data_IF_939548855885
#
_entry.id   IF_939548855885
#
_cell.length_a   1.000
_cell.length_b   1.000
_cell.length_c   1.000
_cell.angle_alpha   90.00
_cell.angle_beta   90.00
_cell.angle_gamma   90.00
#
_symmetry.space_group_name_H-M   'P 1'
#
loop_
_entity.id
_entity.type
_entity.pdbx_description
1 polymer ?
#
# COMPACT_ATOMS: atom_id res chain seq x y z
N UNK A 1 -5.45 27.85 -5.45
CA UNK A 1 -6.93 28.62 -5.63
C UNK A 1 -8.40 27.67 -5.77
N UNK A 2 -8.82 27.99 -5.49
CA UNK A 2 -10.25 28.15 -5.21
C UNK A 2 -11.30 27.03 -6.11
N UNK A 3 -11.51 25.85 -5.99
CA UNK A 3 -11.83 24.82 -6.34
C UNK A 3 -13.63 25.43 -6.80
N UNK A 4 -14.37 26.28 -6.27
CA UNK A 4 -15.46 26.80 -6.07
C UNK A 4 -15.80 26.72 -7.60
N UNK A 5 -16.88 26.07 -8.15
CA UNK A 5 -17.66 26.40 -9.00
C UNK A 5 -18.88 27.53 -9.70
N UNK A 6 -18.50 28.66 -10.15
CA UNK A 6 -19.17 29.58 -10.48
C UNK A 6 -20.42 29.14 -10.99
N UNK A 7 -21.93 29.96 -10.54
CA UNK A 7 -22.93 29.79 -11.52
C UNK A 7 -22.28 29.80 -13.00
N UNK A 8 -21.58 30.70 -13.42
CA UNK A 8 -21.14 30.71 -15.01
C UNK A 8 -20.42 29.84 -15.42
N UNK A 9 -19.62 28.69 -14.56
CA UNK A 9 -19.34 27.23 -14.49
C UNK A 9 -20.54 26.06 -14.80
N UNK A 10 -21.18 26.27 -13.94
CA UNK A 10 -22.54 25.72 -14.21
C UNK A 10 -22.87 25.21 -15.08
N UNK A 11 -23.52 26.62 -15.71
CA UNK A 11 -24.18 27.27 -17.46
C UNK A 11 -23.35 26.60 -18.52
N UNK A 12 -21.84 26.40 -18.33
CA UNK A 12 -20.64 25.93 -19.28
C UNK A 12 -20.66 24.36 -19.37
N UNK A 13 -20.70 24.23 -18.14
CA UNK A 13 -20.90 22.41 -17.73
C UNK A 13 -21.90 22.03 -18.37
N UNK A 14 -23.11 22.64 -17.97
CA UNK A 14 -24.22 21.72 -18.28
C UNK A 14 -24.59 22.17 -20.41
N UNK A 15 -24.12 23.36 -21.07
CA UNK A 15 -23.92 23.52 -22.22
C UNK A 15 -22.73 22.46 -22.84
N UNK A 16 -22.00 21.69 -22.33
CA UNK A 16 -20.78 21.27 -22.68
C UNK A 16 -21.05 20.01 -22.39
N UNK A 17 -22.14 19.35 -21.68
CA UNK A 17 -22.69 17.95 -21.22
C UNK A 17 -23.88 17.87 -22.51
N UNK A 18 -24.66 19.03 -23.20
CA UNK A 18 -26.20 18.85 -23.32
C UNK A 18 -27.25 18.85 -22.65
N UNK A 19 -26.54 18.84 -20.83
CA UNK A 19 -27.79 18.49 -19.95
C UNK A 19 -27.17 18.77 -18.60
N UNK A 20 -28.20 18.55 -17.87
CA UNK A 20 -28.16 19.20 -16.62
C UNK A 20 -27.54 18.12 -15.90
N UNK A 21 -25.85 18.67 -15.38
CA UNK A 21 -25.59 17.34 -14.47
C UNK A 21 -26.67 16.67 -13.34
N UNK A 22 -25.98 15.05 -13.76
CA UNK A 22 -26.82 14.70 -12.33
C UNK A 22 -26.49 13.68 -11.21
N UNK A 23 -25.21 14.69 -10.88
CA UNK A 23 -24.24 14.52 -9.40
C UNK A 23 -23.46 15.60 -9.68
N UNK A 24 -23.17 15.58 -8.36
CA UNK A 24 -22.20 16.25 -8.16
C UNK A 24 -20.40 16.52 -8.84
N UNK A 25 -19.66 17.27 -8.97
CA UNK A 25 -18.80 17.29 -9.92
C UNK A 25 -17.86 18.64 -8.91
N UNK A 26 -16.27 18.04 -9.93
CA UNK A 26 -15.22 20.06 -10.21
C UNK A 26 -14.69 19.22 -11.23
N UNK A 27 -14.20 20.73 -11.58
CA UNK A 27 -13.38 21.24 -12.72
C UNK A 27 -12.49 21.05 -12.51
N UNK A 28 -11.44 19.93 -12.91
CA UNK A 28 -10.32 19.82 -12.48
C UNK A 28 -9.04 20.19 -13.71
N UNK A 29 -9.73 20.59 -14.87
CA UNK A 29 -8.97 21.03 -16.17
C UNK A 29 -9.50 22.02 -17.09
N UNK A 30 -8.97 22.87 -16.96
CA UNK A 30 -9.19 24.32 -17.98
C UNK A 30 -8.43 24.61 -18.94
N UNK A 31 -8.41 24.38 -20.09
CA UNK A 31 -7.96 25.32 -21.21
C UNK A 31 -7.10 26.89 -21.22
N UNK A 32 -6.01 26.59 -20.83
CA UNK A 32 -4.83 28.22 -20.67
C UNK A 32 -5.54 28.79 -21.99
N UNK A 33 -5.46 29.80 -21.16
CA UNK A 33 -5.82 31.65 -22.02
C UNK A 33 -7.28 31.67 -21.83
N UNK A 34 -8.49 30.67 -22.11
CA UNK A 34 -9.68 30.98 -22.40
C UNK A 34 -10.70 30.07 -21.21
N UNK A 35 -9.88 29.73 -20.25
CA UNK A 35 -10.17 29.06 -18.65
C UNK A 35 -11.77 28.23 -19.11
N UNK A 36 -11.71 28.01 -20.24
CA UNK A 36 -12.99 26.93 -20.09
C UNK A 36 -12.36 25.86 -19.31
N UNK A 37 -13.98 25.32 -18.91
CA UNK A 37 -14.06 23.42 -18.85
C UNK A 37 -13.60 22.81 -19.63
N UNK A 38 -12.55 21.72 -19.42
CA UNK A 38 -12.17 20.80 -20.28
C UNK A 38 -12.54 19.51 -19.61
N UNK A 39 -11.81 19.38 -18.19
CA UNK A 39 -12.18 17.88 -17.71
C UNK A 39 -12.95 17.95 -16.23
N UNK A 40 -14.14 17.61 -16.17
CA UNK A 40 -14.43 17.51 -14.93
C UNK A 40 -14.55 16.28 -13.83
N UNK A 41 -14.43 16.60 -12.99
CA UNK A 41 -14.02 14.93 -11.62
C UNK A 41 -15.76 14.69 -11.19
N UNK A 42 -16.03 13.75 -11.37
CA UNK A 42 -17.18 13.63 -10.89
C UNK A 42 -17.58 12.85 -9.47
N UNK A 43 -18.49 13.10 -8.69
CA UNK A 43 -18.61 12.21 -8.10
C UNK A 43 -18.85 10.70 -7.77
N UNK A 44 -18.52 9.99 -6.99
CA UNK A 44 -18.81 8.52 -7.38
C UNK A 44 -20.34 8.26 -7.33
N UNK A 45 -20.84 8.88 -7.08
CA UNK A 45 -22.33 8.80 -6.85
C UNK A 45 -23.87 10.18 -7.59
N UNK A 46 -23.80 9.73 -7.94
CA UNK A 46 -25.32 10.24 -8.76
C UNK A 46 -25.81 11.52 -7.74
N UNK A 47 -27.06 12.15 -8.03
CA UNK A 47 -27.57 12.73 -7.05
C UNK A 47 -29.31 11.60 -6.48
N UNK A 48 -29.63 10.65 -7.11
CA UNK A 48 -30.41 9.52 -6.77
C UNK A 48 -29.53 8.65 -6.51
N UNK A 49 -27.95 8.51 -6.31
CA UNK A 49 -27.66 7.34 -5.32
C UNK A 49 -27.03 6.48 -6.51
N UNK A 50 -27.28 6.31 -7.91
CA UNK A 50 -26.58 5.30 -8.73
C UNK A 50 -24.92 5.54 -8.92
N UNK A 51 -24.68 4.52 -8.43
CA UNK A 51 -23.12 4.30 -8.96
C UNK A 51 -22.49 5.17 -10.13
N UNK A 52 -21.83 6.04 -10.57
CA UNK A 52 -21.19 6.36 -11.57
C UNK A 52 -20.03 6.38 -12.13
N UNK A 53 -19.89 5.10 -13.13
CA UNK A 53 -19.19 4.21 -13.72
C UNK A 53 -17.89 4.97 -14.05
N UNK A 54 -17.56 6.11 -14.21
CA UNK A 54 -16.39 6.96 -14.86
C UNK A 54 -16.03 8.64 -13.78
N UNK A 55 -15.12 8.54 -13.07
CA UNK A 55 -14.76 9.54 -11.86
C UNK A 55 -14.21 10.90 -13.09
N UNK A 56 -13.29 10.56 -13.99
CA UNK A 56 -13.09 11.90 -15.13
C UNK A 56 -13.89 11.71 -16.23
N UNK A 57 -14.06 13.02 -16.59
CA UNK A 57 -15.11 12.83 -18.12
C UNK A 57 -14.93 14.52 -19.14
N UNK A 58 -14.39 14.07 -19.91
CA UNK A 58 -13.95 15.03 -21.15
C UNK A 58 -15.21 15.60 -21.70
N UNK A 59 -15.03 16.91 -21.32
CA UNK A 59 -16.27 17.72 -21.56
C UNK A 59 -15.88 18.74 -22.69
N UNK A 60 -14.56 19.28 -22.95
CA UNK A 60 -14.29 20.22 -23.67
C UNK A 60 -14.50 19.75 -25.14
N UNK A 61 -15.31 21.04 -26.23
CA UNK A 61 -16.17 20.54 -27.15
C UNK A 61 -15.26 20.29 -28.15
N UNK A 62 -14.00 20.71 -28.09
CA UNK A 62 -12.98 20.18 -29.21
C UNK A 62 -12.06 19.00 -29.21
N UNK A 63 -12.17 18.41 -27.50
CA UNK A 63 -10.40 17.24 -27.30
C UNK A 63 -11.72 16.43 -27.52
N UNK A 64 -13.52 16.40 -26.98
CA UNK A 64 -14.20 14.87 -27.29
C UNK A 64 -14.26 14.90 -28.63
N UNK A 65 -14.63 16.07 -29.61
CA UNK A 65 -14.90 16.00 -30.89
C UNK A 65 -13.71 15.26 -31.79
N UNK A 66 -11.75 15.65 -31.33
CA UNK A 66 -10.83 15.04 -31.72
C UNK A 66 -10.67 13.72 -31.74
N UNK A 67 -11.28 13.01 -30.60
CA UNK A 67 -11.00 12.11 -29.69
C UNK A 67 -12.18 11.08 -30.48
N UNK A 68 -13.52 11.43 -30.62
CA UNK A 68 -14.36 10.81 -30.90
C UNK A 68 -14.31 10.19 -32.74
N UNK A 69 -13.75 11.13 -33.45
CA UNK A 69 -12.92 10.65 -34.49
C UNK A 69 -12.15 9.79 -34.08
N UNK A 70 -10.75 9.55 -33.38
CA UNK A 70 -9.78 8.65 -33.67
C UNK A 70 -11.01 7.59 -33.17
N UNK A 71 -11.71 7.55 -32.20
CA UNK A 71 -12.63 6.34 -32.13
C UNK A 71 -12.87 5.73 -33.33
N UNK A 72 -13.65 6.36 -34.10
CA UNK A 72 -14.51 6.27 -34.77
C UNK A 72 -13.83 5.32 -36.56
N UNK A 73 -12.19 5.75 -36.09
CA UNK A 73 -10.91 5.62 -37.33
C UNK A 73 -10.63 4.08 -36.27
N UNK A 74 -11.40 4.10 -35.59
CA UNK A 74 -10.63 2.18 -34.80
C UNK A 74 -9.66 2.54 -33.45
N UNK A 75 -9.34 3.37 -33.30
CA UNK A 75 -7.98 3.99 -32.46
C UNK A 75 -8.29 3.35 -31.37
N UNK A 76 -9.51 2.79 -30.58
CA UNK A 76 -9.18 1.71 -28.87
C UNK A 76 -8.46 0.44 -29.31
N UNK A 77 -8.84 -0.05 -30.60
CA UNK A 77 -7.90 -1.33 -31.39
C UNK A 77 -6.65 -1.22 -31.14
N UNK A 78 -6.48 0.13 -31.93
CA UNK A 78 -4.87 0.44 -32.15
C UNK A 78 -3.91 0.98 -30.70
N UNK A 79 -4.83 1.50 -29.63
CA UNK A 79 -4.43 1.41 -28.51
C UNK A 79 -3.74 0.36 -27.79
N UNK A 80 -4.69 -0.84 -27.86
CA UNK A 80 -4.96 -1.71 -27.35
C UNK A 80 -3.40 -2.57 -28.12
N UNK A 81 -3.19 -2.88 -29.36
CA UNK A 81 -2.27 -3.20 -29.86
C UNK A 81 -0.94 -1.96 -29.97
N UNK A 82 -1.00 -0.81 -29.65
CA UNK A 82 0.26 -0.28 -29.93
C UNK A 82 1.02 -0.13 -28.41
N UNK A 83 0.54 -0.18 -27.22
CA UNK A 83 0.80 -0.02 -26.06
C UNK A 83 1.02 -1.32 -24.74
N UNK A 84 2.14 -1.06 -23.99
CA UNK A 84 1.80 -2.19 -23.14
C UNK A 84 0.71 -2.97 -22.04
N UNK A 85 0.57 -3.75 -22.44
CA UNK A 85 -0.49 -4.16 -21.81
C UNK A 85 -0.35 -4.47 -19.96
N UNK A 86 1.00 -4.37 -19.43
CA UNK A 86 1.13 -4.18 -18.39
C UNK A 86 0.54 -2.81 -18.03
N UNK A 87 0.98 -1.49 -18.51
CA UNK A 87 0.96 -0.05 -18.56
C UNK A 87 -0.27 -0.12 -18.69
N UNK A 88 -1.44 -0.32 -19.42
CA UNK A 88 -2.96 -0.50 -19.36
C UNK A 88 -3.09 -1.06 -18.12
N UNK A 89 -3.16 -1.97 -17.64
CA UNK A 89 -3.65 -2.87 -16.76
C UNK A 89 -2.98 -2.01 -15.13
N UNK A 90 -2.00 -1.27 -15.34
CA UNK A 90 -1.61 -0.80 -13.89
C UNK A 90 -2.52 0.63 -13.94
N UNK A 91 -2.74 0.94 -15.03
CA UNK A 91 -3.68 2.35 -15.13
C UNK A 91 -4.91 1.91 -14.56
N UNK A 92 -5.49 0.87 -14.81
CA UNK A 92 -6.68 0.51 -14.85
C UNK A 92 -7.04 0.25 -13.11
N UNK A 93 -5.48 -0.46 -12.85
CA UNK A 93 -5.71 -0.65 -11.23
C UNK A 93 -5.57 0.39 -10.62
N UNK A 94 -4.64 1.49 -10.53
CA UNK A 94 -4.40 2.76 -9.52
C UNK A 94 -5.91 3.71 -9.89
N UNK A 95 -6.38 3.72 -10.97
CA UNK A 95 -7.83 4.31 -11.03
C UNK A 95 -8.89 3.50 -9.86
N UNK A 96 -9.00 2.18 -10.09
CA UNK A 96 -9.83 1.55 -9.38
C UNK A 96 -9.28 1.91 -7.71
N UNK A 97 -8.14 1.61 -7.21
CA UNK A 97 -7.25 1.94 -6.25
C UNK A 97 -7.87 3.33 -5.23
N UNK A 98 -8.03 3.81 -6.55
CA UNK A 98 -8.06 5.52 -5.85
C UNK A 98 -9.64 5.48 -5.99
N UNK A 99 -10.48 5.02 -6.60
CA UNK A 99 -12.30 5.29 -6.75
C UNK A 99 -12.70 4.17 -5.76
N UNK A 100 -11.74 3.39 -5.42
CA UNK A 100 -12.50 2.30 -4.07
C UNK A 100 -12.15 3.20 -2.68
N UNK A 101 -11.26 4.30 -2.68
CA UNK A 101 -11.13 4.93 -1.42
C UNK A 101 -11.74 5.60 -1.33
N UNK A 102 -11.94 6.33 -2.38
CA UNK A 102 -13.46 7.77 -2.22
C UNK A 102 -15.15 7.17 -2.09
N UNK A 103 -14.64 5.54 -1.94
CA UNK A 103 -16.45 5.23 -2.09
C UNK A 103 -16.26 4.46 -0.85
N UNK A 104 -15.42 4.11 -0.02
CA UNK A 104 -15.72 3.08 1.21
C UNK A 104 -16.29 3.34 1.70
N UNK A 105 -16.97 4.28 2.31
CA UNK A 105 -18.14 4.68 3.05
C UNK A 105 -19.58 4.15 2.48
N UNK A 106 -18.92 3.73 1.16
CA UNK A 106 -20.99 3.37 0.67
C UNK A 106 -20.81 1.63 0.42
N UNK A 107 -22.35 0.94 0.92
CA UNK A 107 -22.40 -0.14 0.51
C UNK A 107 -22.22 -0.37 -0.91
N UNK A 108 -22.64 -0.53 -2.16
CA UNK A 108 -22.36 -0.20 -3.48
C UNK A 108 -21.21 0.07 -4.30
N UNK A 109 -19.90 -0.14 -4.05
CA UNK A 109 -18.93 0.28 -4.62
C UNK A 109 -18.40 -0.02 -6.24
N UNK A 110 -18.77 1.04 -6.58
CA UNK A 110 -18.84 0.81 -8.51
C UNK A 110 -17.20 0.18 -8.74
N UNK A 111 -17.32 -0.73 -9.51
CA UNK A 111 -16.25 -1.28 -9.81
C UNK A 111 -15.85 -0.83 -11.10
N UNK A 112 -14.19 -1.39 -10.91
CA UNK A 112 -13.55 -1.04 -12.48
C UNK A 112 -12.66 0.10 -13.06
N UNK A 113 -11.85 -0.09 -13.77
CA UNK A 113 -10.73 0.27 -13.85
C UNK A 113 -11.13 1.74 -15.06
N UNK A 114 -10.53 2.80 -15.67
CA UNK A 114 -10.49 4.09 -16.38
C UNK A 114 -11.84 3.31 -17.36
N UNK A 115 -13.13 4.47 -17.37
CA UNK A 115 -13.91 3.91 -18.34
C UNK A 115 -15.14 3.37 -17.59
N UNK A 116 -14.90 2.56 -16.49
CA UNK A 116 -15.68 1.62 -15.82
C UNK A 116 -15.15 -0.24 -16.54
N UNK A 117 -13.82 -0.47 -17.24
CA UNK A 117 -14.02 -1.55 -17.32
C UNK A 117 -13.13 -1.92 -17.27
N UNK A 118 -12.89 -3.40 -16.86
CA UNK A 118 -12.01 -3.91 -15.82
C UNK A 118 -10.51 -4.43 -16.49
N UNK A 119 -10.29 -4.76 -17.90
CA UNK A 119 -9.78 -4.93 -19.10
C UNK A 119 -9.64 -3.93 -20.49
N UNK A 120 -8.85 -4.01 -21.17
CA UNK A 120 -8.47 -3.70 -22.22
C UNK A 120 -9.28 -1.70 -22.39
N UNK A 121 -9.88 -1.45 -23.05
CA UNK A 121 -10.06 -0.05 -23.56
C UNK A 121 -11.34 0.13 -23.89
N UNK A 122 -12.46 0.46 -22.86
CA UNK A 122 -14.05 0.41 -23.62
C UNK A 122 -14.00 2.42 -23.96
N UNK A 123 -13.22 3.35 -23.41
CA UNK A 123 -13.51 4.68 -24.12
C UNK A 123 -12.54 5.48 -24.25
N UNK A 124 -11.91 5.96 -25.46
CA UNK A 124 -10.76 7.19 -25.16
C UNK A 124 -11.36 8.05 -24.41
N UNK A 125 -12.10 8.81 -24.00
CA UNK A 125 -12.11 10.14 -23.82
C UNK A 125 -12.54 9.82 -22.60
N UNK A 126 -12.61 8.87 -21.72
CA UNK A 126 -12.38 8.48 -20.30
C UNK A 126 -10.59 8.66 -19.80
N UNK A 127 -10.39 7.87 -20.56
CA UNK A 127 -8.64 7.53 -20.79
C UNK A 127 -8.19 9.22 -20.68
N UNK A 128 -8.40 9.99 -22.40
CA UNK A 128 -7.91 11.39 -22.22
C UNK A 128 -8.18 12.09 -21.01
N UNK A 129 -9.46 11.75 -20.18
CA UNK A 129 -9.96 12.94 -19.14
C UNK A 129 -8.62 12.46 -18.12
N UNK A 130 -8.76 11.10 -17.94
CA UNK A 130 -7.84 10.57 -16.77
C UNK A 130 -6.51 10.79 -17.05
N UNK A 131 -6.00 11.41 -17.88
CA UNK A 131 -4.40 11.78 -18.47
C UNK A 131 -4.52 12.91 -18.33
N UNK A 132 -5.43 13.87 -18.61
CA UNK A 132 -5.63 15.27 -18.86
C UNK A 132 -5.56 15.85 -17.37
N UNK A 133 -6.50 15.21 -16.35
CA UNK A 133 -6.32 15.24 -15.01
C UNK A 133 -4.74 15.29 -14.16
N UNK A 134 -3.43 14.91 -14.86
CA UNK A 134 -2.71 14.73 -14.14
C UNK A 134 -1.94 13.13 -13.80
N UNK A 135 -2.98 12.03 -14.44
CA UNK A 135 -2.88 10.71 -13.89
C UNK A 135 -2.59 9.91 -14.99
N UNK A 136 -1.29 8.83 -14.42
CA UNK A 136 -0.71 7.73 -15.17
C UNK A 136 -1.99 7.37 -15.92
N UNK A 137 -1.95 7.61 -17.36
CA UNK A 137 -2.79 6.61 -18.37
C UNK A 137 -2.00 7.04 -19.69
N UNK A 138 -1.85 5.96 -20.12
CA UNK A 138 -1.20 5.24 -21.40
C UNK A 138 -1.43 5.53 -22.48
N UNK A 139 -2.93 5.46 -22.55
CA UNK A 139 -4.37 5.39 -23.27
C UNK A 139 -4.50 7.24 -23.92
N UNK A 140 -4.36 7.75 -22.53
CA UNK A 140 -4.95 9.02 -22.66
C UNK A 140 -3.62 9.66 -23.47
N UNK A 141 -2.26 9.19 -22.73
CA UNK A 141 -1.06 10.35 -23.28
C UNK A 141 -1.29 9.55 -25.13
N UNK A 142 -1.17 8.54 -25.63
CA UNK A 142 -1.59 8.16 -26.76
C UNK A 142 -2.59 9.32 -27.63
N UNK A 143 -3.93 9.08 -26.78
CA UNK A 143 -5.08 9.88 -27.20
C UNK A 143 -4.44 11.53 -27.99
N UNK A 144 -3.49 11.81 -27.09
CA UNK A 144 -3.07 13.50 -26.98
C UNK A 144 -2.35 13.03 -27.80
N UNK A 145 -0.84 12.32 -28.63
CA UNK A 145 -0.38 12.20 -29.45
C UNK A 145 -0.74 12.21 -30.66
N UNK A 146 -1.55 11.16 -30.50
CA UNK A 146 -2.54 11.26 -32.02
C UNK A 146 -3.56 12.39 -32.54
N UNK A 147 -3.98 12.91 -31.39
CA UNK A 147 -4.59 14.09 -31.92
C UNK A 147 -4.29 15.42 -31.79
N UNK A 148 -3.22 15.73 -31.24
CA UNK A 148 -2.25 16.82 -31.55
C UNK A 148 -2.30 17.96 -29.90
N UNK A 149 -2.79 16.73 -29.41
CA UNK A 149 -3.10 17.51 -27.53
C UNK A 149 -1.92 17.88 -27.07
N UNK A 150 -1.95 19.13 -26.52
CA UNK A 150 -0.65 19.31 -25.41
C UNK A 150 -0.82 19.32 -24.06
N UNK A 151 -0.48 19.07 -23.24
CA UNK A 151 -0.84 18.87 -22.05
C UNK A 151 -0.30 20.26 -21.31
N UNK A 152 0.56 20.63 -21.75
CA UNK A 152 0.82 22.19 -21.27
C UNK A 152 0.19 23.10 -21.65
N UNK A 153 -0.94 22.78 -22.57
CA UNK A 153 -2.21 24.32 -22.93
C UNK A 153 -3.07 24.06 -22.40
N UNK A 154 -2.68 22.94 -21.01
CA UNK A 154 -4.07 22.76 -19.35
C UNK A 154 -3.71 23.75 -18.51
N UNK A 155 -4.54 24.09 -17.86
CA UNK A 155 -4.25 24.48 -16.17
C UNK A 155 -4.99 22.91 -15.62
N UNK A 156 -4.66 21.85 -14.78
CA UNK A 156 -4.69 21.11 -14.16
C UNK A 156 -4.74 21.74 -12.60
N UNK A 157 -5.84 21.27 -11.76
CA UNK A 157 -6.17 21.76 -10.48
C UNK A 157 -6.59 20.59 -9.51
N UNK A 158 -5.62 20.01 -9.43
CA UNK A 158 -5.18 18.90 -8.28
C UNK A 158 -5.02 19.38 -6.82
N UNK A 159 -5.43 19.41 -5.64
CA UNK A 159 -5.29 19.80 -4.22
C UNK A 159 -4.24 18.22 -3.64
N UNK A 160 -3.43 17.99 -4.42
CA UNK A 160 -2.47 16.38 -3.95
C UNK A 160 -1.29 16.58 -4.29
N UNK A 161 -0.71 15.83 -3.98
CA UNK A 161 0.36 15.49 -4.04
C UNK A 161 0.60 14.32 -4.13
N UNK A 162 1.89 13.33 -5.39
CA UNK A 162 2.07 11.89 -5.19
C UNK A 162 3.09 11.73 -4.55
N UNK A 163 3.04 11.19 -3.31
CA UNK A 163 4.18 10.55 -2.54
C UNK A 163 4.70 8.85 -3.07
N UNK A 164 5.94 9.08 -3.36
CA UNK A 164 6.63 7.54 -3.34
C UNK A 164 7.32 7.56 -1.75
N UNK A 165 6.75 6.64 -1.02
CA UNK A 165 7.54 5.65 0.43
C UNK A 165 7.53 4.56 0.63
N UNK A 166 9.33 4.37 0.74
CA UNK A 166 10.10 2.64 0.52
C UNK A 166 10.49 2.71 2.13
N UNK A 167 10.10 1.92 2.63
CA UNK A 167 10.55 1.05 3.67
C UNK A 167 11.85 0.23 3.22
N UNK A 168 13.10 0.26 3.69
CA UNK A 168 14.35 -0.67 3.66
C UNK A 168 14.27 -1.43 4.81
N UNK A 169 13.28 -2.32 5.02
CA UNK A 169 12.93 -3.59 5.95
C UNK A 169 13.98 -4.70 6.02
N UNK A 170 13.94 -5.10 7.44
CA UNK A 170 15.22 -6.38 7.58
C UNK A 170 14.95 -7.05 6.60
N UNK A 171 13.73 -7.82 6.36
CA UNK A 171 13.44 -9.24 5.38
C UNK A 171 13.37 -8.47 3.88
N UNK A 172 12.25 -7.26 3.82
CA UNK A 172 12.04 -6.68 2.71
C UNK A 172 12.10 -5.32 2.61
N UNK A 173 12.15 -5.05 1.23
CA UNK A 173 11.96 -3.40 0.83
C UNK A 173 10.90 -3.30 0.26
N UNK A 174 10.02 -2.41 0.75
CA UNK A 174 8.64 -2.11 0.63
C UNK A 174 8.34 -0.86 -0.33
N UNK A 175 7.68 -0.42 -1.08
CA UNK A 175 7.30 0.50 -1.63
C UNK A 175 5.60 0.85 -1.85
N UNK A 176 5.47 2.08 -1.48
CA UNK A 176 3.79 2.66 -1.74
C UNK A 176 4.07 4.00 -2.56
N UNK A 177 3.16 3.72 -3.56
CA UNK A 177 2.81 5.35 -4.05
C UNK A 177 1.52 5.83 -3.75
N UNK A 178 1.04 6.90 -3.15
CA UNK A 178 0.01 7.36 -2.61
C UNK A 178 -0.48 8.94 -2.72
N UNK A 179 -2.00 9.12 -2.84
CA UNK A 179 -1.49 10.36 -3.00
C UNK A 179 -2.08 11.25 -1.74
N UNK A 180 -1.30 12.28 -1.48
CA UNK A 180 -0.92 13.29 -0.03
C UNK A 180 -2.67 14.31 -0.37
N UNK A 181 -3.79 14.20 0.18
CA UNK A 181 -4.72 15.69 -0.06
C UNK A 181 -4.51 17.00 0.69
N UNK A 182 -4.56 17.86 0.61
CA UNK A 182 -4.53 19.09 1.49
C UNK A 182 -5.17 19.39 3.03
N UNK A 183 -6.18 18.41 2.62
CA UNK A 183 -7.39 18.72 3.72
C UNK A 183 -6.89 16.95 4.68
N UNK A 184 -5.71 16.21 4.54
CA UNK A 184 -4.98 15.38 4.98
C UNK A 184 -5.49 13.89 4.21
N UNK A 185 -5.89 13.87 3.55
CA UNK A 185 -6.85 12.64 2.79
C UNK A 185 -5.42 11.72 2.52
N UNK A 186 -5.34 10.41 2.86
CA UNK A 186 -4.37 9.83 2.37
C UNK A 186 -4.75 8.54 1.24
N UNK A 187 -4.77 8.30 0.13
CA UNK A 187 -5.27 7.63 -0.89
C UNK A 187 -3.82 6.66 -1.09
N UNK A 188 -3.96 5.59 -0.63
CA UNK A 188 -2.85 4.35 -1.46
C UNK A 188 -3.06 3.89 -2.47
N UNK A 189 -2.08 3.94 -3.90
CA UNK A 189 -2.51 3.76 -4.79
C UNK A 189 -1.97 2.64 -5.37
N UNK A 190 -0.86 2.07 -5.70
CA UNK A 190 0.05 0.59 -5.40
C UNK A 190 1.18 0.46 -4.24
N UNK A 191 0.88 -0.77 -4.07
CA UNK A 191 2.12 -1.40 -3.27
C UNK A 191 2.13 -2.17 -3.65
N UNK A 192 3.79 -2.39 -3.65
CA UNK A 192 5.40 -3.34 -4.25
C UNK A 192 6.00 -3.56 -2.86
N UNK A 193 6.55 -5.00 -2.70
CA UNK A 193 7.58 -5.72 -2.09
C UNK A 193 8.46 -6.42 -2.53
N UNK A 194 9.64 -6.30 -2.26
CA UNK A 194 10.65 -7.45 -2.60
C UNK A 194 11.72 -7.69 -1.49
N UNK A 195 11.82 -9.21 -1.20
CA UNK A 195 12.50 -10.16 -0.31
C UNK A 195 13.88 -9.57 -0.80
N UNK A 196 14.59 -8.41 0.20
CA UNK A 196 16.04 -8.07 -0.04
C UNK A 196 16.74 -8.30 1.13
N UNK A 197 16.35 -9.25 2.60
CA UNK A 197 17.25 -9.82 3.43
C UNK A 197 18.15 -8.87 3.85
N UNK A 198 17.98 -7.66 3.70
CA UNK A 198 19.03 -6.80 4.42
C UNK A 198 19.40 -7.47 5.35
N UNK A 199 18.44 -7.65 6.28
CA UNK A 199 19.26 -8.19 7.87
C UNK A 199 19.93 -9.66 7.58
N UNK A 200 20.23 -10.38 6.84
CA UNK A 200 20.76 -11.49 7.05
C UNK A 200 22.15 -11.63 7.56
N UNK A 201 22.10 -12.12 8.89
CA UNK A 201 23.30 -12.19 9.34
C UNK A 201 24.00 -10.95 10.36
N UNK A 202 23.01 -9.87 10.26
CA UNK A 202 23.64 -8.74 10.84
C UNK A 202 22.88 -9.24 12.42
N UNK A 203 22.24 -10.05 12.66
CA UNK A 203 22.38 -10.51 14.63
C UNK A 203 23.45 -10.88 15.05
N UNK A 204 24.42 -11.65 14.19
CA UNK A 204 25.26 -12.44 14.43
C UNK A 204 26.43 -11.32 14.63
N UNK A 205 26.73 -10.78 13.22
CA UNK A 205 28.20 -10.11 12.85
C UNK A 205 27.89 -8.17 12.89
N UNK A 206 26.93 -7.64 13.42
CA UNK A 206 26.45 -6.48 13.99
C UNK A 206 27.03 -5.44 12.34
N UNK A 207 26.71 -6.28 11.28
CA UNK A 207 27.51 -5.54 9.80
C UNK A 207 26.21 -5.89 8.71
N UNK A 208 25.92 -4.89 7.85
CA UNK A 208 25.39 -5.38 6.57
C UNK A 208 25.97 -6.36 5.50
N UNK A 209 25.30 -7.09 5.10
CA UNK A 209 26.26 -7.66 3.91
C UNK A 209 26.19 -7.19 2.93
N UNK A 210 26.81 -7.24 1.89
CA UNK A 210 27.32 -6.45 0.32
C UNK A 210 26.43 -6.64 -0.28
N UNK A 211 26.08 -8.40 -0.27
CA UNK A 211 25.02 -8.79 -1.65
C UNK A 211 23.96 -8.46 -1.24
N UNK A 212 23.37 -8.48 0.13
CA UNK A 212 22.43 -7.57 0.83
C UNK A 212 21.95 -6.48 0.50
N UNK A 213 22.72 -5.34 0.72
CA UNK A 213 23.17 -3.90 -0.05
C UNK A 213 22.79 -3.94 -1.14
N UNK A 214 23.31 -4.42 -1.83
CA UNK A 214 23.25 -4.63 -3.51
C UNK A 214 21.86 -4.49 -3.94
N UNK A 215 20.82 -6.07 -3.27
CA UNK A 215 19.28 -6.18 -3.49
C UNK A 215 18.88 -5.20 -3.42
N UNK A 216 19.10 -4.40 -2.02
CA UNK A 216 18.22 -3.39 -1.51
C UNK A 216 18.29 -2.38 -2.12
N UNK A 217 19.01 -2.06 -3.00
CA UNK A 217 19.87 -1.05 -4.14
C UNK A 217 18.95 -0.94 -5.20
N UNK A 218 19.36 -2.58 -5.74
CA UNK A 218 18.39 -2.74 -7.32
C UNK A 218 17.17 -2.15 -6.89
N UNK A 219 16.19 -2.96 -5.37
CA UNK A 219 14.66 -2.93 -5.44
C UNK A 219 14.56 -1.55 -6.00
N UNK A 220 15.49 -0.48 -4.52
CA UNK A 220 14.86 0.54 -4.53
C UNK A 220 14.94 1.65 -6.12
N UNK A 221 16.23 1.15 -6.73
CA UNK A 221 16.54 1.81 -8.43
C UNK A 221 15.38 1.57 -9.11
N UNK A 222 14.61 0.10 -8.90
CA UNK A 222 13.52 -0.16 -9.32
C UNK A 222 12.09 0.76 -9.30
N UNK A 223 12.10 0.68 -8.17
CA UNK A 223 11.04 1.70 -7.62
C UNK A 223 10.67 2.95 -7.91
N UNK A 224 11.76 3.29 -8.15
CA UNK A 224 12.29 5.13 -8.73
C UNK A 224 11.70 4.70 -9.84
N UNK A 225 12.00 4.38 -10.94
CA UNK A 225 12.13 4.06 -12.35
C UNK A 225 10.41 4.20 -12.21
N UNK A 226 9.83 3.57 -11.31
CA UNK A 226 8.13 3.57 -11.17
C UNK A 226 7.84 4.41 -10.55
N UNK A 227 8.20 5.18 -9.77
CA UNK A 227 7.65 5.85 -8.90
C UNK A 227 7.65 7.31 -9.96
N UNK A 228 8.82 7.64 -10.79
CA UNK A 228 9.00 8.55 -11.98
C UNK A 228 8.16 8.42 -13.02
N UNK A 229 7.66 7.18 -13.30
CA UNK A 229 6.71 6.94 -14.20
C UNK A 229 5.38 7.31 -13.97
N UNK A 230 5.19 7.39 -12.84
CA UNK A 230 3.76 7.21 -12.17
C UNK A 230 3.93 8.96 -11.75
N UNK A 231 4.63 9.59 -11.57
CA UNK A 231 4.86 11.17 -11.28
C UNK A 231 4.73 11.20 -9.88
N UNK A 232 5.37 10.42 -9.22
CA UNK A 232 6.15 10.45 -7.95
C UNK A 232 6.88 11.81 -7.62
N UNK A 233 6.19 13.15 -7.13
CA UNK A 233 6.81 14.67 -6.78
C UNK A 233 7.64 14.35 -5.42
N UNK A 234 7.22 13.83 -4.61
CA UNK A 234 8.05 13.78 -3.08
C UNK A 234 8.38 12.32 -2.25
N UNK A 235 9.64 11.84 -2.36
CA UNK A 235 10.25 10.48 -1.85
C UNK A 235 10.22 10.56 -0.36
N UNK A 236 10.23 10.01 0.38
CA UNK A 236 10.24 9.00 1.50
C UNK A 236 10.47 7.73 1.95
N UNK A 237 11.76 8.20 2.44
CA UNK A 237 12.72 6.73 2.57
C UNK A 237 12.92 6.64 4.17
N UNK A 238 12.19 5.49 5.08
CA UNK A 238 12.27 4.69 6.21
C UNK A 238 13.76 3.60 5.96
N UNK A 239 14.65 3.45 7.01
CA UNK A 239 15.09 2.03 7.08
C UNK A 239 14.80 1.99 8.30
N UNK A 240 14.98 0.45 8.81
CA UNK A 240 14.46 0.28 10.23
C UNK A 240 15.43 -1.09 11.09
N UNK A 241 15.07 -2.19 11.46
CA UNK A 241 15.40 -2.56 12.65
C UNK A 241 17.53 -3.33 12.17
N UNK A 242 17.25 -4.02 10.92
CA UNK A 242 18.81 -4.22 9.98
C UNK A 242 19.64 -2.71 9.88
N UNK A 243 19.11 -1.89 9.50
CA UNK A 243 20.10 -0.49 9.39
C UNK A 243 20.36 0.20 10.68
N UNK A 244 19.62 -0.15 11.76
CA UNK A 244 19.98 0.65 13.03
C UNK A 244 21.12 -0.25 13.67
N UNK A 245 21.13 -1.64 13.83
CA UNK A 245 22.02 -2.69 14.26
C UNK A 245 23.23 -2.41 13.55
N UNK A 246 23.48 -2.07 12.69
CA UNK A 246 24.80 -2.24 12.27
C UNK A 246 25.39 -1.04 11.67
N UNK A 247 26.75 -0.92 11.84
CA UNK A 247 27.91 -0.39 12.54
C UNK A 247 28.31 0.54 11.01
N UNK A 248 27.96 -0.25 9.63
CA UNK A 248 28.04 -0.64 8.46
C UNK A 248 27.08 0.47 7.51
N UNK A 249 26.09 0.94 8.59
CA UNK A 249 24.55 1.43 7.67
C UNK A 249 24.80 2.36 6.90
N UNK A 250 26.34 3.76 7.17
CA UNK A 250 26.28 4.39 6.80
C UNK A 250 26.41 4.44 4.70
N UNK A 251 27.30 3.23 4.58
CA UNK A 251 27.50 2.73 3.55
C UNK A 251 25.59 3.06 2.47
N UNK A 252 25.20 1.93 3.41
CA UNK A 252 23.66 1.81 2.27
C UNK A 252 22.82 3.33 2.41
N UNK A 253 22.96 3.98 3.64
CA UNK A 253 22.25 5.16 3.46
C UNK A 253 22.93 5.87 2.65
N UNK A 254 23.76 6.51 2.58
CA UNK A 254 24.76 7.41 1.62
C UNK A 254 24.04 6.63 -0.06
N UNK A 255 24.19 5.38 -0.53
CA UNK A 255 24.09 5.25 -1.79
C UNK A 255 22.38 5.11 -2.04
N UNK A 256 21.54 5.39 -0.89
CA UNK A 256 20.08 5.72 -1.27
C UNK A 256 19.61 6.64 -1.31
N UNK A 257 20.39 7.14 -0.20
CA UNK A 257 20.39 9.30 -0.52
C UNK A 257 20.43 9.33 -1.99
N UNK A 258 21.62 9.12 -2.31
CA UNK A 258 22.08 9.30 -3.92
C UNK A 258 21.28 8.67 -5.45
N UNK A 259 20.72 7.49 -5.00
CA UNK A 259 19.62 6.85 -5.52
C UNK A 259 18.45 7.71 -5.80
N UNK A 260 17.79 7.99 -4.57
CA UNK A 260 16.50 8.46 -4.84
C UNK A 260 16.61 10.34 -4.96
N UNK A 261 17.58 11.06 -4.49
CA UNK A 261 17.69 12.23 -4.27
C UNK A 261 17.32 12.81 -2.96
N UNK A 262 16.77 12.31 -1.71
CA UNK A 262 16.34 12.36 -0.72
C UNK A 262 16.82 11.89 0.57
N UNK A 263 16.25 12.35 1.56
CA UNK A 263 17.38 11.86 2.87
C UNK A 263 16.27 10.33 3.33
N UNK A 264 17.27 9.77 3.89
CA UNK A 264 16.82 8.08 4.18
C UNK A 264 16.84 8.66 5.74
N UNK A 265 15.73 8.09 6.40
CA UNK A 265 15.89 8.56 7.50
C UNK A 265 15.53 6.62 8.28
N UNK A 266 16.67 7.06 9.14
CA UNK A 266 16.89 5.92 10.03
C UNK A 266 15.79 5.84 11.33
N UNK A 267 14.44 5.51 11.20
CA UNK A 267 13.27 5.12 12.04
C UNK A 267 14.14 4.62 13.63
N UNK A 268 13.89 4.92 14.40
CA UNK A 268 13.83 4.74 15.94
C UNK A 268 12.76 3.65 16.10
N UNK A 269 12.87 2.62 16.93
CA UNK A 269 12.02 1.48 17.37
C UNK A 269 10.71 2.12 17.59
N UNK A 270 10.68 3.18 18.36
CA UNK A 270 9.76 3.78 18.76
C UNK A 270 8.74 4.30 17.79
N UNK A 271 9.45 4.88 17.06
CA UNK A 271 9.28 6.26 15.95
C UNK A 271 7.97 4.91 15.05
N UNK A 272 9.34 4.05 14.47
CA UNK A 272 8.55 2.72 14.27
C UNK A 272 7.24 2.54 14.56
N UNK A 273 7.05 1.94 15.49
CA UNK A 273 5.73 1.50 16.09
C UNK A 273 4.23 2.44 16.17
N UNK A 274 4.98 3.51 16.59
CA UNK A 274 3.76 4.88 16.45
C UNK A 274 3.28 4.94 15.17
N UNK A 275 4.30 5.26 13.88
CA UNK A 275 3.69 5.39 12.50
C UNK A 275 3.63 4.07 12.46
N UNK A 276 3.19 2.59 12.32
CA UNK A 276 3.04 1.81 12.51
C UNK A 276 1.71 1.68 12.84
N UNK A 277 1.35 2.34 13.80
CA UNK A 277 0.03 2.41 14.50
C UNK A 277 -1.03 2.97 13.79
N UNK A 278 -0.69 4.21 13.23
CA UNK A 278 -1.34 5.63 12.65
C UNK A 278 -1.31 4.52 11.27
N UNK A 279 -0.63 4.24 11.05
CA UNK A 279 -0.72 3.51 9.45
C UNK A 279 -2.08 2.38 9.44
N UNK A 280 -1.68 1.12 10.49
CA UNK A 280 -2.73 0.31 10.63
C UNK A 280 -4.13 0.72 11.46
N UNK A 281 -4.05 1.65 11.52
CA UNK A 281 -5.66 2.42 12.12
C UNK A 281 -6.57 3.05 11.87
N UNK A 282 -6.07 4.06 10.64
CA UNK A 282 -6.14 5.03 9.70
C UNK A 282 -7.63 5.01 9.08
N UNK A 283 -8.14 3.56 9.10
CA UNK A 283 -9.04 3.05 7.87
C UNK A 283 -10.39 2.94 9.45
N UNK A 284 -9.76 2.55 10.23
CA UNK A 284 -10.82 1.67 11.70
C UNK A 284 -11.74 2.30 12.37
N UNK A 285 -12.80 2.74 12.36
CA UNK A 285 -13.54 3.02 13.34
C UNK A 285 -13.15 2.96 14.77
N UNK A 286 -12.05 3.55 15.12
CA UNK A 286 -11.46 3.63 17.00
C UNK A 286 -12.96 3.55 17.90
N UNK A 287 -13.36 1.97 18.67
CA UNK A 287 -13.91 2.37 19.24
C UNK A 287 -13.35 1.45 20.41
N UNK A 288 -12.01 1.09 20.65
CA UNK A 288 -11.41 0.26 21.55
C UNK A 288 -10.26 0.42 21.79
N UNK A 289 -9.61 0.10 22.67
CA UNK A 289 -8.42 -0.35 22.86
C UNK A 289 -7.50 -1.57 22.04
N UNK A 290 -7.40 -1.00 21.04
CA UNK A 290 -6.10 -1.65 19.66
C UNK A 290 -4.80 -2.01 20.20
N UNK A 291 -4.83 -3.10 20.24
CA UNK A 291 -3.11 -3.12 19.85
C UNK A 291 -2.26 -3.52 18.41
N UNK A 292 -1.70 -2.77 17.35
CA UNK A 292 -0.89 -3.09 16.52
C UNK A 292 0.29 -3.99 16.49
N UNK A 293 0.37 -5.22 16.08
CA UNK A 293 1.16 -6.03 16.50
C UNK A 293 1.98 -6.27 14.93
N UNK A 294 3.58 -5.66 14.65
CA UNK A 294 3.86 -5.63 13.20
C UNK A 294 4.85 -6.49 13.34
N UNK A 295 4.56 -7.34 12.87
CA UNK A 295 5.31 -8.63 12.60
C UNK A 295 6.98 -8.54 11.55
N UNK A 296 7.83 -7.78 11.92
CA UNK A 296 8.75 -7.50 10.99
C UNK A 296 10.15 -8.52 11.08
N UNK A 297 11.20 -8.46 10.43
CA UNK A 297 11.96 -9.40 10.14
C UNK A 297 13.45 -9.33 11.24
N UNK A 298 13.55 -7.71 11.78
CA UNK A 298 14.51 -8.04 12.94
C UNK A 298 14.16 -7.40 14.06
N UNK A 299 12.84 -6.80 14.14
CA UNK A 299 11.72 -6.74 15.71
C UNK A 299 10.57 -6.49 15.11
N UNK A 300 9.44 -6.35 16.42
CA UNK A 300 8.45 -6.42 16.25
C UNK A 300 8.03 -5.22 17.27
N UNK A 301 6.93 -4.55 16.79
CA UNK A 301 6.55 -3.73 17.20
C UNK A 301 5.15 -3.91 18.27
N UNK A 302 4.87 -3.84 19.03
CA UNK A 302 3.46 -3.78 19.68
C UNK A 302 3.29 -2.41 20.70
N UNK A 303 2.46 -2.03 19.96
CA UNK A 303 1.70 -0.76 20.32
C UNK A 303 0.32 -0.71 20.20
N UNK A 304 0.05 -0.39 21.94
CA UNK A 304 -1.79 -0.37 21.74
C UNK A 304 -1.58 1.31 21.72
N UNK A 305 -3.35 1.56 21.85
CA UNK A 305 -3.71 3.26 21.41
C UNK A 305 -5.14 2.67 21.93
N UNK A 306 -5.82 4.43 22.21
CA UNK A 306 -6.99 4.12 22.15
C UNK A 306 -7.64 5.60 21.33
N UNK A 307 -8.78 5.40 20.44
CA UNK A 307 -9.38 6.44 19.32
C UNK A 307 -8.46 6.92 19.12
N UNK A 308 -7.07 6.19 18.27
CA UNK A 308 -6.14 6.81 17.65
C UNK A 308 -4.91 8.33 18.00
N UNK A 309 -5.38 8.36 19.17
CA UNK A 309 -4.39 9.02 19.78
C UNK A 309 -2.83 8.70 20.19
N UNK A 310 -1.66 9.25 19.52
CA UNK A 310 -0.73 9.05 18.49
C UNK A 310 -0.21 9.04 20.39
N UNK A 311 -0.42 10.51 21.18
CA UNK A 311 0.62 10.70 22.12
C UNK A 311 -0.07 9.90 23.17
N UNK A 312 -0.95 9.26 23.52
CA UNK A 312 -1.20 7.80 24.24
C UNK A 312 -1.01 6.74 24.26
N UNK A 313 -0.05 6.08 23.25
CA UNK A 313 0.37 5.48 22.74
C UNK A 313 1.00 4.56 23.78
N UNK A 314 1.22 2.96 24.11
CA UNK A 314 1.84 2.48 24.82
C UNK A 314 2.13 0.92 24.18
N UNK A 315 3.41 1.35 24.11
CA UNK A 315 4.39 0.08 23.19
C UNK A 315 5.87 -0.06 22.86
N UNK A 316 6.33 -0.90 22.27
CA UNK A 316 8.18 -0.64 21.99
C UNK A 316 8.19 -1.48 21.26
N UNK A 317 9.58 -1.29 20.37
CA UNK A 317 10.28 -2.18 19.85
C UNK A 317 10.82 -3.64 20.51
N UNK A 318 10.42 -4.98 19.58
CA UNK A 318 11.15 -5.85 20.67
C UNK A 318 12.09 -6.84 19.49
N UNK A 319 13.11 -6.69 19.66
CA UNK A 319 14.28 -6.99 19.19
C UNK A 319 13.86 -8.77 18.70
N UNK A 320 12.44 -9.21 18.04
CA UNK A 320 11.84 -10.97 18.10
C UNK A 320 11.90 -10.76 16.75
N UNK A 321 11.91 -10.02 15.92
CA UNK A 321 11.90 -10.35 14.08
C UNK A 321 11.89 -11.97 13.46
N UNK A 322 11.39 -12.07 12.79
CA UNK A 322 11.01 -13.30 11.97
C UNK A 322 12.51 -14.17 11.47
N UNK A 323 13.28 -13.10 10.97
CA UNK A 323 14.43 -13.62 10.70
C UNK A 323 15.39 -13.93 11.75
N UNK A 324 15.54 -12.98 12.99
CA UNK A 324 16.23 -13.22 14.14
C UNK A 324 15.90 -14.87 14.49
N UNK A 325 14.89 -15.02 14.57
CA UNK A 325 13.95 -16.40 15.14
C UNK A 325 14.58 -17.45 14.45
N UNK A 326 14.49 -17.21 13.29
CA UNK A 326 14.96 -18.55 12.35
C UNK A 326 16.82 -18.43 12.49
N UNK A 327 17.43 -17.27 12.14
CA UNK A 327 18.80 -17.20 12.36
C UNK A 327 19.17 -17.59 13.76
N UNK A 328 18.64 -18.13 14.81
CA UNK A 328 18.93 -18.00 16.18
C UNK A 328 18.97 -19.41 16.33
N UNK A 329 17.60 -20.10 15.70
CA UNK A 329 16.77 -20.73 16.17
C UNK A 329 16.83 -22.18 15.34
N UNK A 330 16.34 -21.72 14.12
CA UNK A 330 16.11 -22.72 13.03
C UNK A 330 16.50 -23.32 11.98
N UNK A 331 17.54 -23.18 12.47
CA UNK A 331 19.11 -23.92 11.29
C UNK A 331 18.72 -25.28 10.27
N UNK A 332 17.80 -26.21 11.28
CA UNK A 332 17.47 -27.21 10.02
C UNK A 332 16.16 -27.09 9.43
N UNK A 333 16.29 -27.78 8.42
CA UNK A 333 14.91 -27.73 7.05
C UNK A 333 14.32 -29.22 6.67
N UNK A 334 13.34 -29.59 7.24
CA UNK A 334 12.76 -28.87 8.33
C UNK A 334 13.32 -28.55 9.78
N UNK A 335 12.96 -27.69 10.87
CA UNK A 335 13.22 -27.40 12.40
C UNK A 335 12.78 -28.74 12.84
N UNK A 336 13.48 -29.07 14.00
CA UNK A 336 13.71 -30.06 14.56
C UNK A 336 12.61 -29.81 15.62
N UNK A 337 12.32 -30.68 16.16
CA UNK A 337 11.67 -30.53 17.91
C UNK A 337 11.96 -29.71 18.54
N UNK A 338 13.56 -30.08 18.85
CA UNK A 338 14.16 -29.79 19.84
C UNK A 338 14.14 -27.74 19.78
N UNK A 339 14.53 -27.19 18.42
CA UNK A 339 14.62 -26.21 17.72
C UNK A 339 13.25 -25.08 17.57
N UNK A 340 11.98 -25.70 17.49
CA UNK A 340 10.91 -25.48 17.76
C UNK A 340 10.80 -25.07 18.93
N UNK A 341 11.03 -26.19 20.32
CA UNK A 341 10.77 -25.98 21.65
C UNK A 341 11.35 -24.70 21.96
N UNK A 342 12.98 -24.22 21.40
CA UNK A 342 13.80 -23.30 22.06
C UNK A 342 12.87 -22.36 21.61
N UNK A 343 12.46 -22.03 20.67
CA UNK A 343 12.06 -20.97 19.37
C UNK A 343 10.49 -20.47 19.83
N UNK A 344 9.84 -21.39 20.23
CA UNK A 344 8.86 -21.32 21.29
C UNK A 344 8.76 -20.56 22.41
N UNK A 345 9.81 -21.38 23.47
CA UNK A 345 10.28 -21.02 24.86
C UNK A 345 10.58 -19.56 24.87
N UNK A 346 11.79 -19.20 23.81
CA UNK A 346 12.50 -17.62 23.84
C UNK A 346 10.92 -16.63 23.48
N UNK A 347 10.54 -17.31 22.35
CA UNK A 347 9.38 -15.95 22.10
C UNK A 347 8.48 -15.66 23.14
N UNK A 348 7.81 -16.88 23.37
CA UNK A 348 6.96 -16.26 24.74
C UNK A 348 7.12 -16.18 25.80
N UNK A 349 8.56 -16.29 26.24
CA UNK A 349 9.36 -15.46 27.14
C UNK A 349 8.86 -14.02 27.01
N UNK A 350 8.98 -13.50 25.65
CA UNK A 350 9.25 -11.86 26.05
C UNK A 350 7.68 -11.71 25.16
N UNK A 351 7.15 -12.61 25.10
CA UNK A 351 5.64 -12.00 24.94
C UNK A 351 5.05 -11.82 26.15
N UNK A 352 5.00 -12.64 26.98
CA UNK A 352 4.12 -12.38 28.52
C UNK A 352 5.26 -11.35 29.20
N UNK A 353 6.22 -11.30 29.10
CA UNK A 353 6.43 -9.58 29.52
C UNK A 353 5.62 -8.33 29.11
N UNK A 354 5.64 -8.11 27.82
CA UNK A 354 4.62 -7.40 26.84
C UNK A 354 3.27 -7.50 27.62
N UNK A 355 2.81 -8.52 27.48
CA UNK A 355 1.81 -9.15 28.23
C UNK A 355 0.88 -8.98 29.79
N UNK A 356 2.32 -9.03 30.35
CA UNK A 356 2.72 -8.37 31.46
C UNK A 356 2.52 -6.75 31.59
N UNK A 357 3.13 -5.99 30.87
CA UNK A 357 3.29 -4.55 30.99
C UNK A 357 1.56 -3.93 30.23
N UNK A 358 1.25 -4.40 29.34
CA UNK A 358 -0.16 -4.19 29.22
C UNK A 358 -1.21 -4.46 30.00
N UNK A 359 -1.25 -5.59 31.00
CA UNK A 359 -1.88 -5.58 31.94
C UNK A 359 -1.60 -4.65 33.23
N UNK A 360 -0.73 -4.68 33.72
CA UNK A 360 -0.32 -3.52 34.78
C UNK A 360 -1.04 -2.27 34.85
N UNK A 361 -1.08 -1.64 33.19
CA UNK A 361 -1.77 -0.30 33.18
C UNK A 361 -3.31 -0.36 32.82
N UNK A 362 -3.69 -1.79 33.27
CA UNK A 362 -5.58 -1.64 33.06
C UNK A 362 -5.76 -1.84 31.93
N UNK A 363 -4.69 -2.06 31.05
CA UNK A 363 -5.69 -2.01 29.74
C UNK A 363 -5.15 -3.48 28.92
N UNK A 364 -6.00 -4.43 28.57
CA UNK A 364 -6.07 -5.30 28.25
C UNK A 364 -6.67 -4.92 26.82
N UNK A 365 -5.94 -5.51 25.56
CA UNK A 365 -6.68 -5.38 24.08
C UNK A 365 -7.61 -5.90 23.47
N UNK A 366 -8.86 -5.26 23.57
CA UNK A 366 -9.94 -5.73 22.80
C UNK A 366 -9.74 -6.73 21.74
N UNK A 367 -8.60 -5.71 20.79
CA UNK A 367 -8.51 -6.34 19.24
C UNK A 367 -7.12 -6.29 18.93
N UNK A 368 -6.57 -6.95 18.46
CA UNK A 368 -5.29 -7.97 17.92
C UNK A 368 -5.13 -6.94 16.64
N UNK A 369 -4.37 -5.95 15.93
CA UNK A 369 -4.50 -5.63 14.40
C UNK A 369 -2.90 -6.01 13.99
N UNK A 370 -2.97 -7.70 13.15
CA UNK A 370 -1.66 -7.98 12.71
C UNK A 370 -0.80 -7.06 11.35
N UNK A 371 0.19 -6.88 11.15
CA UNK A 371 0.66 -6.15 10.39
C UNK A 371 2.15 -6.56 9.81
N UNK A 372 2.42 -6.43 8.76
CA UNK A 372 3.87 -7.03 8.29
C UNK A 372 3.35 -7.96 7.06
N UNK A 373 4.16 -9.20 6.49
CA UNK A 373 4.51 -9.80 6.13
C UNK A 373 3.91 -11.04 6.52
N UNK A 374 4.12 -11.38 7.64
CA UNK A 374 3.45 -12.92 8.57
C UNK A 374 2.03 -12.37 8.39
N UNK A 375 1.20 -11.95 8.88
CA UNK A 375 -0.36 -11.76 9.26
C UNK A 375 -0.78 -11.95 7.81
N UNK A 376 -0.09 -11.12 6.63
CA UNK A 376 -0.67 -11.30 5.64
C UNK A 376 -0.49 -12.43 4.72
N UNK A 377 0.41 -13.33 4.89
CA UNK A 377 1.18 -14.20 4.31
C UNK A 377 -0.04 -15.50 5.08
N UNK A 378 -0.39 -15.30 6.21
CA UNK A 378 -1.03 -16.27 6.93
C UNK A 378 -2.45 -16.24 6.45
N UNK A 379 -2.91 -14.70 6.31
CA UNK A 379 -4.03 -14.39 6.14
C UNK A 379 -4.49 -15.48 4.61
N UNK A 380 -3.66 -14.79 3.76
CA UNK A 380 -3.50 -15.94 2.26
C UNK A 380 -3.45 -16.97 2.23
N UNK A 381 -3.08 -17.68 2.93
CA UNK A 381 -2.82 -19.16 3.13
C UNK A 381 -4.07 -20.22 4.08
N UNK A 382 -4.66 -19.26 4.84
CA UNK A 382 -6.15 -19.70 5.68
C UNK A 382 -7.28 -19.11 4.85
N UNK A 383 -7.23 -18.66 3.39
CA UNK A 383 -8.05 -17.88 2.40
C UNK A 383 -8.19 -18.87 1.46
N UNK A 384 -8.37 -20.98 1.68
CA UNK A 384 -7.88 -21.87 1.38
C UNK A 384 -8.47 -22.07 -0.32
N UNK A 385 -9.70 -21.22 -0.99
CA UNK A 385 -10.08 -20.89 -2.03
C UNK A 385 -8.97 -20.16 -3.82
N UNK A 386 -8.05 -20.94 -4.21
CA UNK A 386 -7.67 -20.21 -4.83
C UNK A 386 -8.32 -18.76 -6.10
N UNK A 387 -9.67 -18.98 -5.88
CA UNK A 387 -10.67 -17.97 -6.93
C UNK A 387 -10.02 -16.77 -6.18
N UNK A 388 -9.47 -16.15 -4.95
CA UNK A 388 -10.03 -15.05 -4.20
C UNK A 388 -8.41 -14.96 -4.24
N UNK A 389 -7.14 -15.17 -4.49
CA UNK A 389 -6.06 -14.89 -4.27
C UNK A 389 -5.99 -13.31 -4.72
N UNK A 390 -6.83 -12.86 -5.55
CA UNK A 390 -6.61 -11.68 -6.02
C UNK A 390 -7.40 -10.23 -5.10
N UNK A 391 -7.85 -10.64 -4.47
CA UNK A 391 -8.44 -9.92 -3.43
C UNK A 391 -7.40 -9.31 -2.21
N UNK A 392 -7.98 -8.38 -1.62
CA UNK A 392 -7.25 -7.87 -0.82
C UNK A 392 -7.93 -8.27 0.98
N UNK A 393 -6.43 -8.75 1.71
CA UNK A 393 -6.84 -9.63 3.01
C UNK A 393 -6.71 -8.19 3.72
N UNK A 394 -7.45 -7.16 3.73
CA UNK A 394 -7.57 -6.07 3.75
C UNK A 394 -8.75 -5.80 5.48
N UNK A 395 -8.24 -6.49 6.97
CA UNK A 395 -9.61 -6.83 7.69
C UNK A 395 -9.85 -8.00 7.86
N UNK A 396 -9.22 -8.94 7.15
CA UNK A 396 -9.51 -10.22 7.70
C UNK A 396 -9.39 -10.92 8.36
N UNK A 397 -10.29 -11.65 9.16
CA UNK A 397 -10.16 -11.99 11.12
C UNK A 397 -9.38 -13.31 10.74
N UNK A 398 -8.22 -13.72 11.30
CA UNK A 398 -7.71 -14.94 10.96
C UNK A 398 -7.78 -15.35 12.70
N UNK A 399 -7.97 -16.49 12.59
CA UNK A 399 -8.16 -17.09 14.38
C UNK A 399 -6.93 -18.11 14.96
N UNK A 400 -6.51 -17.81 15.87
CA UNK A 400 -5.70 -18.56 16.51
C UNK A 400 -5.51 -20.00 16.47
N UNK A 401 -6.75 -20.53 16.19
CA UNK A 401 -6.42 -22.22 15.75
C UNK A 401 -6.29 -21.85 14.34
N UNK A 402 -6.60 -21.52 13.52
CA UNK A 402 -6.30 -21.05 11.95
C UNK A 402 -4.46 -20.88 11.37
N UNK A 403 -4.21 -20.37 12.46
CA UNK A 403 -2.98 -20.04 12.71
C UNK A 403 -1.87 -21.44 13.06
N UNK A 404 -2.74 -21.63 13.94
CA UNK A 404 -2.03 -22.81 14.95
C UNK A 404 -2.13 -24.40 13.90
N UNK A 405 -3.05 -24.41 13.00
CA UNK A 405 -3.38 -25.45 11.84
C UNK A 405 -2.25 -25.32 10.83
N UNK A 406 -2.25 -24.17 10.06
CA UNK A 406 -1.18 -23.96 9.35
C UNK A 406 0.59 -23.65 9.78
N UNK A 407 0.87 -23.42 11.03
CA UNK A 407 2.12 -24.07 11.90
C UNK A 407 1.89 -25.29 12.30
N UNK A 408 1.12 -26.16 12.33
CA UNK A 408 1.31 -27.61 12.48
C UNK A 408 2.09 -28.26 11.31
N UNK A 409 0.95 -27.44 10.14
CA UNK A 409 1.35 -28.81 8.48
C UNK A 409 2.33 -27.92 8.27
N UNK A 410 2.72 -26.88 7.84
CA UNK A 410 4.10 -26.30 7.39
C UNK A 410 5.39 -26.75 8.79
N UNK A 411 5.59 -26.42 9.71
CA UNK A 411 6.41 -26.88 10.40
C UNK A 411 7.55 -28.02 10.32
N UNK A 412 6.60 -29.00 10.04
CA UNK A 412 7.17 -30.12 9.16
C UNK A 412 7.67 -31.00 7.73
N UNK A 413 7.38 -29.68 7.12
CA UNK A 413 7.73 -29.72 5.95
C UNK A 413 8.95 -28.40 5.41
N UNK A 414 10.34 -29.10 4.06
CA UNK A 414 11.42 -28.83 3.75
C UNK A 414 11.07 -26.92 3.13
N UNK A 415 11.51 -25.87 3.03
CA UNK A 415 10.97 -25.25 2.29
C UNK A 415 10.94 -25.09 0.85
N UNK A 416 10.94 -26.31 -0.15
CA UNK A 416 10.20 -26.48 -1.28
C UNK A 416 9.29 -26.87 -1.30
N UNK A 417 8.21 -27.50 -0.37
CA UNK A 417 7.26 -27.85 0.11
C UNK A 417 6.61 -26.94 0.36
N UNK A 418 6.94 -26.12 1.67
CA UNK A 418 6.00 -24.82 1.93
C UNK A 418 6.18 -23.91 0.41
N UNK A 419 6.99 -23.52 -0.30
CA UNK A 419 6.57 -22.73 -1.62
C UNK A 419 5.70 -23.34 -2.22
N UNK A 420 5.27 -24.53 -2.11
CA UNK A 420 4.10 -25.04 -2.92
C UNK A 420 2.64 -24.40 -2.54
N UNK A 421 2.21 -23.68 -1.15
CA UNK A 421 1.84 -23.65 -0.62
C UNK A 421 0.41 -22.64 -1.78
N UNK A 422 -0.25 -22.57 -1.38
CA UNK A 422 -1.33 -21.61 -2.32
C UNK A 422 -1.63 -20.68 -1.80
N UNK A 423 -1.21 -18.90 -2.10
CA UNK A 423 -0.79 -17.99 -1.87
C UNK A 423 0.55 -17.75 -0.61
N UNK A 424 1.08 -18.95 -0.87
CA UNK A 424 2.85 -18.20 -0.70
C UNK A 424 3.44 -17.00 -1.12
N UNK A 425 3.48 -15.84 -1.01
CA UNK A 425 4.17 -15.06 -1.22
C UNK A 425 6.22 -15.33 -1.47
N UNK A 426 6.22 -15.14 -2.44
CA UNK A 426 7.90 -15.67 -3.26
C UNK A 426 8.49 -14.93 -2.20
N UNK A 427 9.86 -15.93 -1.35
CA UNK A 427 10.66 -15.22 -0.67
C UNK A 427 10.59 -15.47 0.67
N UNK A 428 8.84 -15.76 1.36
CA UNK A 428 8.35 -15.67 2.34
C UNK A 428 8.50 -17.25 3.24
N UNK A 429 8.62 -18.30 2.31
CA UNK A 429 8.43 -19.28 2.89
C UNK A 429 9.44 -19.59 3.83
N UNK A 430 10.62 -19.04 3.61
CA UNK A 430 11.89 -19.40 4.64
C UNK A 430 11.24 -18.97 6.08
N UNK A 431 11.33 -18.00 6.12
CA UNK A 431 11.22 -17.66 7.52
C UNK A 431 9.43 -17.45 8.47
N UNK A 432 8.50 -18.46 7.53
CA UNK A 432 7.04 -18.80 7.70
C UNK A 432 6.76 -18.88 8.83
N UNK A 433 7.69 -19.93 9.19
CA UNK A 433 7.61 -20.78 10.46
C UNK A 433 7.81 -20.35 11.72
N UNK A 434 8.84 -19.33 11.76
CA UNK A 434 8.93 -18.19 12.95
C UNK A 434 8.00 -17.59 12.76
N UNK A 435 7.73 -17.03 12.03
CA UNK A 435 6.60 -15.92 12.19
C UNK A 435 5.44 -16.64 12.50
N UNK A 436 4.91 -17.56 11.92
CA UNK A 436 3.87 -18.22 12.60
C UNK A 436 4.11 -18.88 14.56
N UNK A 437 5.29 -19.16 14.51
CA UNK A 437 5.61 -18.84 16.10
C UNK A 437 5.72 -17.76 16.78
N UNK A 438 5.95 -16.65 16.18
CA UNK A 438 5.80 -15.09 16.47
C UNK A 438 4.17 -14.98 16.49
N UNK A 439 3.20 -15.01 15.93
CA UNK A 439 1.96 -14.15 15.69
C UNK A 439 1.28 -15.49 17.40
N UNK A 440 1.07 -16.66 16.80
CA UNK A 440 0.71 -17.66 17.60
C UNK A 440 1.29 -17.63 19.04
N UNK A 441 2.44 -16.94 19.65
CA UNK A 441 2.72 -16.91 20.94
C UNK A 441 2.07 -15.15 21.25
N UNK A 442 2.05 -14.52 20.33
CA UNK A 442 1.21 -13.31 20.48
C UNK A 442 0.02 -13.26 20.74
N UNK A 443 -0.67 -14.14 20.19
CA UNK A 443 -1.78 -14.28 20.38
C UNK A 443 -2.65 -14.88 21.66
N UNK A 444 -1.20 -15.92 22.17
CA UNK A 444 -1.78 -16.81 22.86
C UNK A 444 -0.95 -15.75 24.47
N UNK A 445 -0.25 -15.16 24.88
CA UNK A 445 0.31 -14.46 25.41
C UNK A 445 -0.36 -13.52 26.04
N UNK A 446 -1.37 -12.40 24.75
CA UNK A 446 -2.08 -11.64 24.86
C UNK A 446 -3.73 -12.19 25.10
N UNK A 447 -4.02 -13.49 25.59
CA UNK A 447 -5.65 -14.31 25.29
C UNK A 447 -6.53 -13.94 24.17
N UNK A 448 -5.98 -13.76 23.09
CA UNK A 448 -7.00 -13.22 22.21
C UNK A 448 -6.75 -14.52 20.51
N UNK A 449 -8.16 -14.21 20.53
CA UNK A 449 -8.93 -15.49 19.66
C UNK A 449 -8.45 -15.15 17.97
N UNK A 450 -8.77 -13.70 18.10
CA UNK A 450 -8.65 -13.36 17.17
C UNK A 450 -7.86 -12.11 16.33
N UNK A 451 -6.93 -12.18 15.43
CA UNK A 451 -6.59 -11.23 14.66
C UNK A 451 -6.63 -10.59 13.12
N UNK A 452 -7.03 -9.40 13.45
CA UNK A 452 -7.73 -7.91 12.12
C UNK A 452 -5.98 -8.35 11.56
N UNK A 453 -6.13 -8.95 10.16
CA UNK A 453 -5.15 -8.76 9.26
C UNK A 453 -5.08 -7.21 8.69
N UNK A 454 -4.24 -6.23 8.58
CA UNK A 454 -3.96 -4.80 7.87
C UNK A 454 -2.86 -5.01 7.17
N UNK A 455 -3.18 -4.46 5.67
CA UNK A 455 -2.28 -4.31 4.44
C UNK A 455 -1.76 -2.79 4.68
N UNK A 456 -2.70 -2.12 5.52
CA UNK A 456 -1.71 -0.90 5.90
C UNK A 456 -1.24 -0.71 6.59
N UNK A 457 -0.05 -0.15 7.11
CA UNK A 457 1.11 -0.56 8.57
C UNK A 457 2.15 0.78 7.86
N UNK A 458 3.12 0.49 8.29
CA UNK A 458 4.62 1.46 8.59
C UNK A 458 4.56 2.75 7.45
N UNK A 459 4.18 2.13 5.79
CA UNK A 459 4.40 2.76 4.87
C UNK A 459 2.97 4.24 4.82
N UNK A 460 1.92 3.34 5.45
CA UNK A 460 0.64 4.27 5.34
C UNK A 460 0.75 5.70 6.65
N UNK A 461 1.67 4.96 7.78
CA UNK A 461 1.99 5.83 8.76
C UNK A 461 3.22 6.88 8.61
N UNK A 462 3.83 6.19 7.71
CA UNK A 462 5.12 7.10 7.24
C UNK A 462 4.16 8.66 6.34
N UNK A 463 3.54 7.98 5.26
CA UNK A 463 2.61 8.80 4.46
C UNK A 463 2.05 10.26 5.26
N UNK A 464 1.36 9.67 6.23
CA UNK A 464 0.31 10.36 6.64
C UNK A 464 0.64 10.90 7.49
N UNK A 465 1.66 10.95 8.20
CA UNK A 465 2.55 11.77 9.54
C UNK A 465 3.28 12.96 8.81
N UNK A 466 4.08 12.55 7.32
CA UNK A 466 4.34 14.27 6.66
C UNK A 466 3.56 15.01 6.87
N UNK A 467 4.15 16.53 7.44
CA UNK A 467 3.19 17.64 6.96
C UNK A 467 3.46 18.22 5.76
N UNK A 468 2.51 18.39 4.76
CA UNK A 468 2.26 19.07 3.57
C UNK A 468 2.97 20.47 3.68
#
# INVERSE_FOLDING_TARGET
MDLSISKSDEHEVARLLKREPSGNYKIVVRAKGSNRPVVIQNHPYLFDGTPMPTTYWLIGDKEARDVAKLESEGGVKQAERDLDPHDLELAHRIYANRRAFLTSEYDVKPEGGVGGTRKGVKCLHAHLANYLAGNFDPVGKYCCNKVGIKPEDYLVFTEREILGIIDCGTNSTRFLIAEKYRDSSFVPLLRKSQVTKLGEGVDSNLVLNENAMDRTLQAVRNYKLLGEKLGVERWVVGATSAVRDSANAYILLSELGNTIHSNVNVLSGELEARLTFLGATHCLESQSNEIVVDIGGGSTEFVMGVNRDIESLVGGSVNIGVVRIMERFLESDPPTKVQLDLALKYVRELTDVISTRLSNRGNLPKRVIGVGGTPVSLAHLSHWKAVDLARSVHHFEITRDQVQRLFDQMKVLNLKEREKFTGMEAGRAEVIVAGTIELLSTMTSLGIETCLVSEADLLDGMGIFIST
#
